data_IF_020479098629
#
_entry.id   IF_020479098629
#
_cell.length_a   1.000
_cell.length_b   1.000
_cell.length_c   1.000
_cell.angle_alpha   90.00
_cell.angle_beta   90.00
_cell.angle_gamma   90.00
#
_symmetry.space_group_name_H-M   'P 1'
#
loop_
_entity.id
_entity.type
_entity.pdbx_description
1 polymer ?
#
# COMPACT_ATOMS: atom_id res chain seq x y z
N UNK A 1 -44.79 -19.57 47.21
CA UNK A 1 -45.01 -19.46 45.12
C UNK A 1 -45.53 -17.54 45.09
N UNK A 2 -44.51 -17.27 44.70
CA UNK A 2 -45.03 -15.81 44.21
C UNK A 2 -44.48 -15.88 42.60
N UNK A 3 -45.35 -15.03 41.22
CA UNK A 3 -44.78 -14.71 40.10
C UNK A 3 -44.37 -13.49 40.37
N UNK A 4 -43.26 -13.00 39.86
CA UNK A 4 -42.50 -12.08 39.65
C UNK A 4 -43.11 -11.05 37.85
N UNK A 5 -43.67 -10.10 38.65
CA UNK A 5 -44.27 -9.35 37.48
C UNK A 5 -42.59 -8.81 36.55
N UNK A 6 -42.58 -8.84 35.06
CA UNK A 6 -42.12 -8.52 34.17
C UNK A 6 -42.40 -7.07 33.99
N UNK A 7 -41.41 -6.00 33.51
CA UNK A 7 -41.86 -4.40 33.61
C UNK A 7 -41.39 -4.37 31.78
N UNK A 8 -42.28 -4.08 30.69
CA UNK A 8 -41.52 -3.66 29.83
C UNK A 8 -41.73 -2.22 29.82
N UNK A 9 -40.08 -2.42 29.06
CA UNK A 9 -39.78 -0.70 28.95
C UNK A 9 -40.15 -0.42 27.13
N UNK A 10 -40.24 0.73 27.39
CA UNK A 10 -40.89 1.46 26.07
C UNK A 10 -39.62 1.10 24.78
N UNK A 11 -40.58 1.11 23.73
CA UNK A 11 -39.75 1.21 21.75
C UNK A 11 -39.49 2.74 21.73
N UNK A 12 -38.45 2.94 21.50
CA UNK A 12 -37.91 4.52 21.06
C UNK A 12 -38.24 3.93 19.62
N UNK A 13 -38.54 4.91 18.72
CA UNK A 13 -38.95 4.91 17.17
C UNK A 13 -37.78 5.29 16.58
N UNK A 14 -38.07 4.49 14.94
CA UNK A 14 -36.69 4.88 14.31
C UNK A 14 -37.10 5.39 13.27
N UNK A 15 -36.65 6.58 12.93
CA UNK A 15 -36.22 7.80 12.71
C UNK A 15 -35.85 7.95 11.17
N UNK A 16 -36.66 8.26 9.65
CA UNK A 16 -35.96 7.77 8.55
C UNK A 16 -34.93 8.69 8.43
N UNK A 17 -34.02 8.81 7.66
CA UNK A 17 -32.95 9.83 7.15
C UNK A 17 -33.30 10.03 5.71
N UNK A 18 -33.36 10.84 5.23
CA UNK A 18 -33.87 11.44 3.70
C UNK A 18 -32.46 11.64 2.77
N UNK A 19 -32.86 10.90 1.43
CA UNK A 19 -31.03 10.94 1.06
C UNK A 19 -32.15 11.86 -0.14
N UNK A 20 -31.21 12.89 -0.21
CA UNK A 20 -31.42 13.79 -1.41
C UNK A 20 -30.13 13.74 -2.17
N UNK A 21 -30.61 13.33 -3.21
CA UNK A 21 -29.70 13.01 -4.79
C UNK A 21 -29.37 14.64 -5.05
N UNK A 22 -28.44 14.99 -5.15
CA UNK A 22 -28.01 16.48 -5.62
C UNK A 22 -27.25 15.96 -6.98
N UNK A 23 -27.17 16.17 -8.08
CA UNK A 23 -26.68 16.28 -9.39
C UNK A 23 -25.39 16.71 -9.93
N UNK A 24 -24.29 16.22 -10.40
CA UNK A 24 -23.41 16.87 -11.24
C UNK A 24 -22.90 16.40 -12.30
N UNK A 25 -23.33 16.80 -13.47
CA UNK A 25 -23.14 16.73 -14.92
C UNK A 25 -21.47 17.00 -14.91
N UNK A 26 -20.99 16.13 -15.75
CA UNK A 26 -19.89 16.23 -16.32
C UNK A 26 -19.49 16.02 -18.29
N UNK A 27 -19.32 17.20 -18.68
CA UNK A 27 -19.14 17.46 -20.21
C UNK A 27 -18.24 16.66 -20.71
N UNK A 28 -18.65 16.19 -21.67
CA UNK A 28 -17.33 15.45 -22.67
C UNK A 28 -16.69 16.02 -22.97
N UNK A 29 -15.35 15.51 -23.20
CA UNK A 29 -14.27 15.43 -24.31
C UNK A 29 -13.47 14.56 -25.03
N UNK A 30 -14.26 14.85 -26.52
CA UNK A 30 -12.96 13.72 -27.63
C UNK A 30 -12.03 14.13 -27.77
N UNK A 31 -11.19 12.97 -28.27
CA UNK A 31 -9.50 13.41 -28.75
C UNK A 31 -8.62 12.39 -28.86
N UNK A 32 -8.93 11.71 -29.99
CA UNK A 32 -8.18 11.11 -30.73
C UNK A 32 -6.72 11.51 -30.87
N UNK A 33 -5.77 10.81 -30.71
CA UNK A 33 -4.32 10.71 -31.98
C UNK A 33 -3.83 9.01 -31.89
N UNK A 34 -3.73 8.35 -32.83
CA UNK A 34 -3.12 7.13 -33.12
C UNK A 34 -1.51 7.67 -33.42
N UNK A 35 -0.60 6.68 -33.39
CA UNK A 35 0.44 6.24 -33.60
C UNK A 35 1.40 5.31 -33.21
N UNK A 36 2.09 3.79 -33.39
CA UNK A 36 2.20 3.60 -34.43
C UNK A 36 3.63 3.50 -34.77
N UNK A 37 4.47 2.67 -34.27
CA UNK A 37 5.64 2.29 -34.43
C UNK A 37 6.25 0.22 -34.51
N UNK A 38 6.88 0.01 -35.32
CA UNK A 38 7.15 -1.34 -35.74
C UNK A 38 8.37 -1.98 -35.70
N UNK A 39 9.07 -2.16 -34.91
CA UNK A 39 10.09 -2.85 -35.27
C UNK A 39 10.61 -4.24 -34.81
N UNK A 40 10.48 -4.82 -36.53
CA UNK A 40 11.59 -6.33 -36.19
C UNK A 40 13.35 -6.12 -36.09
N UNK A 41 13.13 -7.58 -35.77
CA UNK A 41 14.57 -8.04 -36.54
C UNK A 41 15.26 -9.73 -35.86
N UNK A 42 14.73 -10.60 -36.12
CA UNK A 42 15.50 -11.85 -35.49
C UNK A 42 17.15 -12.11 -36.13
N UNK A 43 18.31 -12.29 -35.79
CA UNK A 43 18.45 -13.03 -36.52
C UNK A 43 18.87 -14.73 -35.42
N UNK A 44 18.90 -15.64 -35.72
CA UNK A 44 19.42 -17.00 -35.45
C UNK A 44 20.68 -17.26 -35.69
N UNK A 45 21.41 -17.68 -34.84
CA UNK A 45 22.43 -18.79 -35.45
C UNK A 45 22.37 -20.00 -34.39
N UNK A 46 22.40 -21.02 -35.09
CA UNK A 46 22.87 -22.43 -34.63
C UNK A 46 24.09 -23.04 -35.25
N UNK A 47 25.22 -23.57 -34.45
CA UNK A 47 25.90 -24.47 -34.98
C UNK A 47 26.59 -25.33 -33.53
N UNK A 48 26.18 -26.50 -33.73
CA UNK A 48 26.64 -27.60 -33.94
C UNK A 48 27.66 -28.32 -33.59
N UNK A 49 27.76 -29.58 -32.59
CA UNK A 49 28.43 -30.54 -32.41
C UNK A 49 28.00 -31.44 -31.24
N UNK A 50 27.86 -32.45 -31.87
CA UNK A 50 27.80 -34.18 -32.17
C UNK A 50 28.54 -34.50 -30.46
N UNK A 51 27.24 -34.76 -30.16
CA UNK A 51 26.84 -36.82 -30.28
C UNK A 51 27.92 -37.35 -29.21
N UNK A 52 27.21 -37.62 -28.01
CA UNK A 52 27.43 -39.07 -27.46
C UNK A 52 26.46 -39.43 -26.66
N UNK A 53 25.93 -41.00 -27.31
CA UNK A 53 24.95 -42.04 -27.19
C UNK A 53 25.43 -42.39 -26.06
N UNK A 54 24.51 -42.33 -24.68
CA UNK A 54 24.81 -43.79 -23.90
C UNK A 54 22.85 -43.95 -23.37
N UNK A 55 21.93 -44.91 -23.86
CA UNK A 55 20.83 -45.34 -23.24
C UNK A 55 19.62 -44.84 -21.89
N UNK A 56 18.70 -45.30 -22.11
CA UNK A 56 17.89 -45.76 -21.26
C UNK A 56 16.97 -44.44 -20.12
N UNK A 57 16.81 -43.91 -20.51
CA UNK A 57 15.40 -43.61 -19.52
C UNK A 57 13.72 -42.66 -20.37
N UNK A 58 12.83 -43.42 -19.71
CA UNK A 58 11.77 -43.49 -19.45
C UNK A 58 11.28 -41.98 -19.99
N UNK A 59 11.07 -41.41 -20.79
CA UNK A 59 9.90 -40.04 -20.76
C UNK A 59 8.80 -40.02 -20.35
N UNK A 60 8.23 -40.25 -19.25
CA UNK A 60 7.31 -39.74 -18.48
C UNK A 60 6.87 -38.78 -18.72
N UNK A 61 6.37 -37.97 -19.62
CA UNK A 61 6.20 -36.53 -19.97
C UNK A 61 4.41 -36.71 -18.79
N UNK A 62 4.88 -36.20 -18.02
CA UNK A 62 3.45 -36.41 -17.17
C UNK A 62 2.32 -35.89 -17.82
N UNK A 63 0.82 -36.48 -18.15
CA UNK A 63 -0.01 -36.17 -18.54
C UNK A 63 -0.23 -34.61 -17.70
N UNK A 64 -0.49 -33.56 -18.47
CA UNK A 64 -1.28 -32.06 -17.94
C UNK A 64 -2.69 -32.30 -17.59
N UNK A 65 -2.82 -32.53 -16.13
CA UNK A 65 -4.22 -32.95 -15.45
C UNK A 65 -5.12 -31.87 -15.90
N UNK A 66 -5.75 -31.48 -16.91
CA UNK A 66 -6.80 -30.63 -16.60
C UNK A 66 -8.11 -31.02 -15.97
N UNK A 67 -7.81 -30.26 -15.07
CA UNK A 67 -8.64 -30.47 -13.84
C UNK A 67 -10.13 -29.13 -14.25
N UNK A 68 -10.89 -29.87 -14.41
CA UNK A 68 -12.56 -28.63 -14.74
C UNK A 68 -12.64 -28.21 -13.08
N UNK A 69 -11.76 -28.35 -12.28
CA UNK A 69 -12.15 -27.95 -10.81
C UNK A 69 -11.16 -27.75 -9.95
N UNK A 70 -10.94 -26.59 -9.25
CA UNK A 70 -9.73 -26.62 -8.05
C UNK A 70 -10.38 -27.62 -6.57
N UNK A 71 -9.37 -28.45 -6.37
CA UNK A 71 -9.59 -29.18 -5.61
C UNK A 71 -9.63 -28.23 -3.84
N UNK A 72 -10.67 -28.60 -2.79
CA UNK A 72 -10.21 -27.71 -1.81
C UNK A 72 -8.75 -27.76 -1.09
N UNK A 73 -8.83 -26.92 -0.45
CA UNK A 73 -7.09 -26.88 0.06
C UNK A 73 -7.32 -26.27 1.40
N UNK A 74 -6.08 -25.61 2.08
CA UNK A 74 -5.77 -25.23 3.60
C UNK A 74 -4.94 -24.28 3.28
N UNK A 75 -4.62 -23.29 3.29
CA UNK A 75 -3.17 -22.30 3.03
C UNK A 75 -2.81 -22.30 4.94
N UNK A 76 -1.94 -23.19 4.91
CA UNK A 76 -1.24 -23.23 6.28
C UNK A 76 -0.76 -21.91 7.01
N UNK A 77 -0.05 -20.91 6.37
CA UNK A 77 0.04 -19.44 6.82
C UNK A 77 -0.98 -18.50 7.23
N UNK A 78 -2.02 -18.60 6.56
CA UNK A 78 -3.26 -17.82 6.02
C UNK A 78 -4.71 -18.51 7.15
N UNK A 79 -3.97 -19.47 7.58
CA UNK A 79 -5.85 -20.14 8.33
C UNK A 79 -7.01 -19.86 7.18
N UNK A 80 -6.77 -20.14 6.09
CA UNK A 80 -7.58 -19.82 4.90
C UNK A 80 -7.86 -21.15 4.43
N UNK A 81 -9.23 -21.57 4.38
CA UNK A 81 -9.78 -23.12 3.67
C UNK A 81 -10.56 -22.55 2.27
N UNK A 82 -10.31 -23.17 1.58
CA UNK A 82 -10.79 -23.25 0.12
C UNK A 82 -11.77 -23.95 -0.01
N UNK A 83 -12.56 -23.84 -0.61
CA UNK A 83 -13.84 -24.98 -0.75
C UNK A 83 -13.49 -25.85 -2.49
N UNK A 84 -13.96 -26.28 -2.85
CA UNK A 84 -13.71 -26.92 -4.50
C UNK A 84 -14.77 -25.44 -5.28
N UNK A 85 -13.84 -25.45 -6.64
CA UNK A 85 -14.38 -23.82 -6.88
C UNK A 85 -14.48 -24.30 -8.83
N UNK A 86 -14.93 -24.30 -9.33
CA UNK A 86 -15.36 -24.40 -10.74
C UNK A 86 -14.27 -23.61 -11.45
N UNK A 87 -13.14 -24.35 -12.44
CA UNK A 87 -12.01 -24.06 -13.71
C UNK A 87 -12.54 -22.35 -14.13
N UNK A 88 -11.49 -21.26 -14.00
CA UNK A 88 -12.10 -20.06 -14.55
C UNK A 88 -12.99 -19.46 -13.69
N UNK A 89 -13.05 -19.58 -12.40
CA UNK A 89 -14.15 -19.12 -11.29
C UNK A 89 -13.09 -18.27 -10.49
N UNK A 90 -13.36 -17.48 -9.62
CA UNK A 90 -12.46 -16.78 -8.71
C UNK A 90 -13.62 -16.86 -7.26
N UNK A 91 -12.79 -17.71 -6.38
CA UNK A 91 -13.54 -17.61 -4.80
C UNK A 91 -12.99 -16.78 -4.04
N UNK A 92 -13.90 -16.67 -2.98
CA UNK A 92 -13.98 -15.61 -2.12
C UNK A 92 -13.98 -15.92 -1.15
N UNK A 93 -13.20 -15.89 0.05
CA UNK A 93 -13.47 -15.77 1.46
C UNK A 93 -13.00 -14.64 2.44
N UNK A 94 -13.46 -14.84 3.71
CA UNK A 94 -13.30 -13.55 4.37
C UNK A 94 -12.08 -13.03 4.82
N UNK A 95 -11.46 -12.03 4.91
CA UNK A 95 -9.96 -11.81 5.31
C UNK A 95 -9.84 -12.75 6.22
N UNK A 96 -8.11 -13.24 6.65
CA UNK A 96 -7.97 -14.14 8.10
C UNK A 96 -7.61 -13.19 8.52
N UNK A 97 -7.08 -13.24 9.70
CA UNK A 97 -6.57 -12.70 11.34
C UNK A 97 -7.78 -11.24 11.50
N UNK A 98 -7.09 -10.60 12.23
CA UNK A 98 -7.73 -8.70 12.74
C UNK A 98 -7.87 -8.21 11.33
N UNK A 99 -8.32 -8.43 10.29
CA UNK A 99 -8.10 -8.14 8.87
C UNK A 99 -10.02 -8.11 8.47
N UNK A 100 -10.37 -6.71 8.17
CA UNK A 100 -11.88 -6.77 7.21
C UNK A 100 -11.55 -6.96 5.99
N UNK A 101 -12.79 -7.45 5.44
CA UNK A 101 -12.99 -7.28 3.73
C UNK A 101 -12.73 -8.81 3.26
N UNK A 102 -12.71 -8.65 1.93
CA UNK A 102 -13.02 -10.67 1.26
C UNK A 102 -11.42 -10.55 0.43
N UNK A 103 -10.73 -12.07 0.90
CA UNK A 103 -9.72 -12.04 -0.11
C UNK A 103 -10.32 -12.82 -1.03
N UNK A 104 -9.56 -13.11 -2.60
CA UNK A 104 -9.93 -13.45 -3.69
C UNK A 104 -9.17 -14.82 -4.09
N UNK A 105 -9.05 -15.83 -4.59
CA UNK A 105 -8.67 -16.33 -5.09
C UNK A 105 -8.98 -16.90 -6.75
N UNK A 106 -7.62 -16.73 -7.59
CA UNK A 106 -8.50 -17.37 -9.06
C UNK A 106 -8.70 -18.77 -9.27
N UNK A 107 -9.32 -19.62 -9.11
CA UNK A 107 -9.21 -20.63 -9.68
C UNK A 107 -9.22 -21.18 -11.59
N UNK A 108 -7.44 -21.11 -12.16
CA UNK A 108 -7.61 -21.53 -13.55
C UNK A 108 -8.08 -22.40 -14.39
N UNK A 109 -8.55 -22.75 -15.67
CA UNK A 109 -9.06 -23.82 -16.31
C UNK A 109 -8.60 -25.04 -16.14
N UNK A 110 -7.34 -25.15 -15.87
CA UNK A 110 -6.83 -26.01 -15.42
C UNK A 110 -6.79 -26.70 -14.21
N UNK A 111 -7.94 -26.58 -13.74
CA UNK A 111 -7.85 -27.06 -12.23
C UNK A 111 -6.70 -26.53 -11.28
N UNK A 112 -5.97 -25.66 -10.97
CA UNK A 112 -4.90 -25.15 -10.56
C UNK A 112 -5.41 -23.95 -9.36
N UNK A 113 -5.19 -23.87 -8.06
CA UNK A 113 -5.18 -22.33 -7.69
C UNK A 113 -4.18 -21.39 -7.92
N UNK A 114 -4.67 -20.31 -7.99
CA UNK A 114 -3.77 -19.23 -8.46
C UNK A 114 -3.26 -18.62 -7.10
N UNK A 115 -2.57 -17.77 -6.73
CA UNK A 115 -1.76 -16.81 -5.73
C UNK A 115 -3.39 -15.92 -4.91
N UNK A 116 -3.43 -15.98 -3.85
CA UNK A 116 -4.79 -15.43 -3.17
C UNK A 116 -4.51 -14.02 -3.47
N UNK A 117 -5.49 -13.19 -3.36
CA UNK A 117 -4.98 -11.54 -3.73
C UNK A 117 -5.99 -11.40 -1.87
N UNK A 118 -5.35 -10.26 -1.76
CA UNK A 118 -5.32 -9.34 -0.31
C UNK A 118 -5.56 -8.25 -0.82
N UNK A 119 -5.59 -8.08 -1.86
CA UNK A 119 -5.91 -6.39 -2.32
C UNK A 119 -6.87 -5.63 -1.34
N UNK A 120 -8.54 -6.17 -1.23
CA UNK A 120 -9.47 -5.92 -0.16
C UNK A 120 -9.30 -5.57 1.19
N UNK A 121 -8.43 -6.99 1.80
CA UNK A 121 -8.33 -7.02 3.23
C UNK A 121 -7.40 -5.78 4.31
N UNK A 122 -8.01 -5.11 4.90
CA UNK A 122 -7.24 -4.04 5.30
C UNK A 122 -7.48 -4.44 6.97
N UNK A 123 -6.58 -3.98 7.61
CA UNK A 123 -6.18 -3.61 9.20
C UNK A 123 -6.53 -2.57 9.68
N UNK A 124 -8.25 -2.70 10.53
CA UNK A 124 -8.81 -1.96 11.15
C UNK A 124 -7.95 -0.90 11.99
N UNK A 125 -7.09 -1.55 12.50
CA UNK A 125 -6.14 -0.66 13.84
C UNK A 125 -4.81 0.30 13.28
N UNK A 126 -4.34 -0.25 11.73
CA UNK A 126 -3.77 0.45 10.94
C UNK A 126 -4.47 1.18 10.56
N UNK A 127 -5.91 1.77 9.89
CA UNK A 127 -6.77 2.76 9.77
C UNK A 127 -6.38 3.87 10.81
N UNK A 128 -7.02 3.28 11.85
CA UNK A 128 -7.42 4.19 12.70
C UNK A 128 -6.23 4.81 13.34
N UNK A 129 -4.53 4.26 13.29
CA UNK A 129 -3.35 4.91 13.84
C UNK A 129 -3.22 6.30 12.61
N UNK A 130 -3.67 5.18 11.15
CA UNK A 130 -3.32 6.08 10.52
C UNK A 130 -4.08 7.98 10.32
N UNK A 131 -5.75 7.58 10.21
CA UNK A 131 -6.45 8.89 10.82
C UNK A 131 -6.21 9.58 11.71
N UNK A 132 -5.47 9.07 13.06
CA UNK A 132 -4.92 10.02 13.99
C UNK A 132 -3.94 10.45 13.37
N UNK A 133 -2.59 10.23 12.89
CA UNK A 133 -1.75 10.72 12.26
C UNK A 133 -2.48 11.92 11.53
N UNK A 134 -3.13 12.05 10.74
CA UNK A 134 -3.59 12.79 9.62
C UNK A 134 -4.00 13.65 10.24
N UNK A 135 -4.71 13.36 11.31
CA UNK A 135 -5.47 14.29 11.54
C UNK A 135 -4.59 15.63 12.85
N UNK A 136 -3.58 15.64 13.34
CA UNK A 136 -2.39 15.88 14.17
C UNK A 136 -1.80 16.28 12.51
N UNK A 137 -1.39 15.90 11.98
CA UNK A 137 -0.32 16.70 10.50
C UNK A 137 -1.58 17.75 10.16
N UNK A 138 -2.62 17.72 9.93
CA UNK A 138 -3.60 18.92 9.51
C UNK A 138 -3.69 20.03 9.97
N UNK A 139 -3.87 19.51 11.44
CA UNK A 139 -4.10 20.32 13.04
C UNK A 139 -2.99 21.06 13.28
N UNK A 140 -1.64 20.75 12.61
CA UNK A 140 -0.27 21.04 13.30
C UNK A 140 0.19 20.64 14.72
N UNK A 141 -0.72 20.04 15.40
CA UNK A 141 -0.49 19.32 16.54
C UNK A 141 0.73 18.33 17.07
N UNK A 142 1.76 18.90 16.60
CA UNK A 142 3.27 17.97 16.69
C UNK A 142 3.22 17.39 17.70
N UNK A 143 3.08 17.49 19.22
CA UNK A 143 3.28 17.16 19.80
C UNK A 143 2.78 15.53 20.26
N UNK A 144 1.41 15.52 20.02
CA UNK A 144 1.15 14.13 19.77
C UNK A 144 1.18 13.08 18.46
N UNK A 145 2.05 13.64 17.72
CA UNK A 145 2.60 13.14 16.42
C UNK A 145 3.26 11.94 16.89
N UNK A 146 4.30 12.34 17.79
CA UNK A 146 5.40 11.44 18.25
C UNK A 146 5.09 10.31 18.42
N UNK A 147 4.21 10.26 19.49
CA UNK A 147 3.03 9.04 20.14
C UNK A 147 2.38 8.07 19.16
N UNK A 148 1.69 9.21 18.53
CA UNK A 148 1.14 8.42 17.20
C UNK A 148 2.20 7.28 16.33
N UNK A 149 3.49 8.51 15.82
CA UNK A 149 4.43 7.78 14.65
C UNK A 149 5.17 6.47 15.62
N UNK A 150 5.44 6.20 17.01
CA UNK A 150 5.59 4.86 17.81
C UNK A 150 5.05 3.87 18.01
N UNK A 151 3.61 4.23 18.29
CA UNK A 151 2.25 3.57 18.12
C UNK A 151 2.43 2.80 16.61
N UNK A 152 2.39 3.53 15.75
CA UNK A 152 2.80 3.33 14.10
C UNK A 152 3.71 1.96 14.07
N UNK A 153 5.10 2.83 14.81
CA UNK A 153 6.17 1.52 14.78
C UNK A 153 6.06 0.59 15.32
N UNK A 154 5.64 0.78 16.70
CA UNK A 154 5.53 -0.94 17.36
C UNK A 154 4.35 -1.65 16.87
N UNK A 155 3.48 -1.09 15.88
CA UNK A 155 2.32 -2.10 15.29
C UNK A 155 2.71 -2.79 14.08
N UNK A 156 3.86 -1.79 13.04
CA UNK A 156 4.82 -2.20 12.46
C UNK A 156 5.32 -3.54 12.25
N UNK A 157 6.18 -3.59 13.52
CA UNK A 157 7.14 -4.27 14.03
C UNK A 157 6.59 -5.82 14.80
N UNK A 158 5.19 -5.96 14.58
CA UNK A 158 4.51 -6.82 15.25
C UNK A 158 3.37 -7.37 13.95
N UNK A 159 3.00 -6.54 13.40
CA UNK A 159 2.34 -6.99 12.43
C UNK A 159 2.40 -8.02 10.99
N UNK A 160 1.97 -8.92 10.84
CA UNK A 160 2.35 -9.66 9.27
C UNK A 160 1.19 -9.09 8.48
N UNK A 161 1.66 -8.13 8.10
CA UNK A 161 1.06 -7.14 6.64
C UNK A 161 0.93 -7.83 5.29
N UNK A 162 -0.43 -8.61 5.41
CA UNK A 162 -0.51 -9.62 4.51
C UNK A 162 -1.27 -8.59 2.92
N UNK A 163 -1.59 -7.99 3.12
CA UNK A 163 -2.44 -6.85 2.12
C UNK A 163 -1.49 -6.12 1.27
N UNK A 164 -1.24 -5.95 0.54
CA UNK A 164 -0.38 -4.94 -0.59
C UNK A 164 -0.82 -3.51 -0.24
N UNK A 165 -2.47 -3.52 0.21
CA UNK A 165 -2.36 -2.17 0.12
C UNK A 165 -2.36 -1.34 1.60
N UNK A 166 -2.39 -2.65 2.68
CA UNK A 166 -2.04 -2.25 4.14
C UNK A 166 -0.48 -1.33 3.94
N UNK A 167 0.54 -2.03 3.02
CA UNK A 167 2.26 -2.05 3.06
C UNK A 167 1.85 -0.32 1.95
N UNK A 168 1.34 -0.02 1.66
CA UNK A 168 0.67 0.86 0.69
C UNK A 168 0.47 2.32 1.33
N UNK A 169 -0.48 2.43 1.80
CA UNK A 169 -1.21 3.47 3.04
C UNK A 169 -0.15 3.19 4.28
N UNK A 170 0.26 1.78 4.71
CA UNK A 170 1.85 2.63 5.72
C UNK A 170 2.89 3.38 4.83
N UNK A 171 3.76 3.11 3.69
CA UNK A 171 4.66 3.61 3.38
C UNK A 171 3.64 5.18 3.17
N UNK A 172 2.76 5.86 2.35
CA UNK A 172 2.35 7.13 2.72
C UNK A 172 2.35 7.50 3.70
N UNK A 173 1.72 7.04 5.06
CA UNK A 173 1.46 7.65 6.50
C UNK A 173 2.93 8.08 6.97
N UNK A 174 4.05 6.91 6.98
CA UNK A 174 5.31 7.10 6.94
C UNK A 174 6.28 8.66 6.35
N UNK A 175 5.99 8.66 4.54
CA UNK A 175 6.28 10.01 3.86
C UNK A 175 5.58 10.80 4.44
N UNK A 176 4.74 11.19 4.63
CA UNK A 176 3.55 12.38 4.96
C UNK A 176 4.47 12.76 6.79
N UNK A 177 4.35 11.58 7.40
CA UNK A 177 5.15 12.10 8.76
C UNK A 177 6.73 12.46 8.79
N UNK A 178 7.49 11.89 7.54
CA UNK A 178 9.09 12.10 7.25
C UNK A 178 8.87 13.94 6.95
N UNK A 179 7.88 14.26 5.73
CA UNK A 179 7.63 15.19 5.28
C UNK A 179 7.46 16.48 6.56
N UNK A 180 6.71 16.16 7.43
CA UNK A 180 6.57 17.39 8.33
C UNK A 180 7.67 17.55 9.34
N UNK A 181 8.44 16.63 9.69
CA UNK A 181 9.71 16.15 10.32
C UNK A 181 10.82 17.26 9.49
N UNK A 182 10.71 17.15 7.93
CA UNK A 182 11.39 18.31 7.26
C UNK A 182 10.99 19.85 7.29
N UNK A 183 9.88 19.23 6.96
CA UNK A 183 9.32 21.16 7.40
C UNK A 183 9.36 21.87 9.04
N UNK A 184 9.88 21.13 9.47
CA UNK A 184 9.91 21.61 11.18
C UNK A 184 11.10 21.91 11.33
N UNK A 185 12.33 21.11 11.05
CA UNK A 185 13.69 21.50 10.63
C UNK A 185 13.78 22.85 10.19
N UNK A 186 12.75 22.85 8.94
CA UNK A 186 13.17 24.07 8.25
C UNK A 186 12.63 25.57 8.84
N UNK A 187 11.90 25.20 9.47
CA UNK A 187 11.07 26.12 10.11
C UNK A 187 11.68 27.16 11.35
N UNK A 188 12.63 26.18 12.09
CA UNK A 188 13.49 26.76 13.05
C UNK A 188 14.37 27.70 13.04
N UNK A 189 13.79 28.87 12.91
CA UNK A 189 14.47 30.26 12.07
C UNK A 189 15.91 30.03 12.38
N UNK A 190 16.65 29.53 13.59
CA UNK A 190 18.21 28.87 14.11
C UNK A 190 18.76 28.03 12.68
N UNK A 191 17.76 27.19 12.12
CA UNK A 191 18.51 26.09 11.61
C UNK A 191 18.73 26.82 9.75
N UNK A 192 18.10 27.97 9.32
CA UNK A 192 17.67 28.67 8.13
C UNK A 192 18.62 29.73 8.32
N UNK A 193 18.89 30.33 9.76
CA UNK A 193 20.37 30.88 9.67
C UNK A 193 21.29 30.37 9.71
N UNK A 194 21.60 29.45 10.38
CA UNK A 194 23.13 28.72 10.61
C UNK A 194 23.34 28.07 8.97
N UNK A 195 22.42 27.52 8.16
CA UNK A 195 22.33 27.17 6.02
C UNK A 195 23.00 28.53 5.96
N UNK A 196 22.03 29.74 5.62
CA UNK A 196 22.85 31.03 5.26
C UNK A 196 24.14 31.73 5.90
N UNK A 197 24.41 31.57 7.07
CA UNK A 197 25.56 32.12 7.85
C UNK A 197 27.06 30.66 7.29
N UNK A 198 26.53 29.56 6.50
CA UNK A 198 27.67 28.51 6.09
C UNK A 198 27.54 28.33 4.81
N UNK A 199 26.72 29.05 3.95
CA UNK A 199 26.63 29.44 2.60
C UNK A 199 27.69 30.85 2.27
N UNK A 200 27.58 32.16 3.47
CA UNK A 200 28.59 32.93 3.00
C UNK A 200 29.88 32.94 3.84
N UNK A 201 30.98 32.18 2.91
CA UNK A 201 32.14 32.72 3.23
C UNK A 201 32.65 32.99 1.15
N UNK A 202 32.32 34.29 1.20
CA UNK A 202 33.23 34.86 -0.26
C UNK A 202 33.32 36.07 -0.91
N UNK A 203 32.12 36.77 0.18
CA UNK A 203 32.14 38.66 -0.31
C UNK A 203 31.90 39.39 1.15
N UNK A 204 33.29 39.21 1.96
CA UNK A 204 33.32 40.49 2.28
C UNK A 204 33.90 41.91 0.88
N UNK A 205 33.97 42.75 1.08
CA UNK A 205 34.81 43.79 0.28
C UNK A 205 35.88 44.31 0.94
N UNK A 206 37.11 43.97 0.81
CA UNK A 206 38.18 45.08 1.08
C UNK A 206 38.03 46.32 1.20
N UNK A 207 37.50 46.74 2.38
CA UNK A 207 37.92 47.91 2.83
C UNK A 207 39.55 48.04 3.03
N UNK A 208 39.81 48.79 1.78
CA UNK A 208 41.27 49.60 1.82
C UNK A 208 40.94 51.13 2.85
N UNK A 209 41.86 50.78 4.47
CA UNK A 209 42.17 51.45 5.26
C UNK A 209 43.38 52.38 4.38
N UNK A 210 43.49 53.53 3.69
CA UNK A 210 44.66 54.22 3.72
C UNK A 210 44.50 55.08 4.61
N UNK A 211 45.03 55.36 5.34
CA UNK A 211 45.63 55.97 6.25
C UNK A 211 47.41 56.06 6.59
N UNK A 212 48.24 57.02 5.89
CA UNK A 212 49.44 57.33 6.41
C UNK A 212 49.48 58.87 6.28
N UNK A 213 49.64 59.30 7.71
CA UNK A 213 49.98 60.78 8.23
C UNK A 213 51.40 61.02 7.63
N UNK A 214 51.52 61.89 7.39
CA UNK A 214 52.74 63.06 7.58
C UNK A 214 54.06 62.68 7.45
N UNK A 215 55.06 63.65 6.81
CA UNK A 215 56.38 63.83 6.86
C UNK A 215 56.33 65.10 5.81
N UNK A 216 57.13 66.16 6.49
CA UNK A 216 57.41 66.99 5.78
C UNK A 216 56.93 67.71 5.38
#
# INVERSE_FOLDING_TARGET
MHPANYIRGPRLPVAASSSAASSSANHGRDGHHASGEKSSDLPAQISKAASTTTESSQDDYGAVQLGTHCEPTEETTSSLGWNETEGGVVAAQPCPGGYQGIVYRPCYNSGLWGASDYTDCRLERLANIRNLIYYHLHNNLIEGLYHLADDLARYLAAADMRSPMDRLDTMDTLNAVLQTKLALRLRNGFDIAFVQASYVPCFTPRRSRLHRAFLN
#
